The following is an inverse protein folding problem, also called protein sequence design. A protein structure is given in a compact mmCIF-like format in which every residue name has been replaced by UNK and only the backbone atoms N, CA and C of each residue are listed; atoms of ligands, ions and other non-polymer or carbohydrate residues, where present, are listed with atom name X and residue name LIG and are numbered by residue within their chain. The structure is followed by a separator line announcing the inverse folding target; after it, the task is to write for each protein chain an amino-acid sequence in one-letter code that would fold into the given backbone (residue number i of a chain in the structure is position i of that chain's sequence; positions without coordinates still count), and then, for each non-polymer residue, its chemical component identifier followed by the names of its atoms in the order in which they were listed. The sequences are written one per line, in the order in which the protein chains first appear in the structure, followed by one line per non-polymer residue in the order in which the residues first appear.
data_IF_807550867276
#
_entry.id   IF_807550867276
#
_cell.length_a   1.000
_cell.length_b   1.000
_cell.length_c   1.000
_cell.angle_alpha   90.00
_cell.angle_beta   90.00
_cell.angle_gamma   90.00
#
_symmetry.space_group_name_H-M   'P 1'
#
loop_
_entity.id
_entity.type
_entity.pdbx_description
1 polymer ?
#
# COMPACT_ATOMS: atom_id res chain seq x y z
N UNK A 1 25.03 -3.91 -18.56
CA UNK A 1 24.97 -4.70 -17.00
C UNK A 1 23.89 -4.13 -16.20
N UNK A 2 22.65 -4.04 -16.97
CA UNK A 2 21.69 -3.62 -16.02
C UNK A 2 20.52 -4.67 -15.90
N UNK A 3 19.94 -4.60 -14.56
CA UNK A 3 19.04 -5.61 -14.15
C UNK A 3 18.98 -7.00 -13.98
N UNK A 4 20.01 -7.56 -13.51
CA UNK A 4 20.01 -9.00 -13.32
C UNK A 4 19.56 -9.49 -11.90
N UNK A 5 18.95 -8.26 -11.33
CA UNK A 5 18.40 -8.73 -9.75
C UNK A 5 16.79 -8.96 -9.76
N UNK A 6 16.00 -8.94 -10.62
CA UNK A 6 14.97 -9.08 -11.14
C UNK A 6 14.47 -10.91 -10.76
N UNK A 7 15.43 -11.63 -10.68
CA UNK A 7 15.38 -13.35 -10.71
C UNK A 7 14.68 -13.31 -8.91
N UNK A 8 15.04 -12.88 -8.14
CA UNK A 8 14.76 -12.84 -6.60
C UNK A 8 13.35 -12.47 -5.90
N UNK A 9 12.56 -11.55 -6.95
CA UNK A 9 11.49 -10.96 -6.61
C UNK A 9 9.69 -11.72 -6.85
N UNK A 10 10.46 -12.68 -8.12
CA UNK A 10 9.78 -14.15 -8.43
C UNK A 10 9.31 -14.36 -7.10
N UNK A 11 8.22 -14.17 -6.02
CA UNK A 11 7.92 -15.02 -4.97
C UNK A 11 7.15 -16.30 -5.45
N UNK A 12 8.04 -17.01 -4.50
CA UNK A 12 7.49 -18.22 -4.95
C UNK A 12 5.89 -18.89 -5.41
N UNK A 13 5.62 -19.32 -6.43
CA UNK A 13 4.17 -19.67 -6.98
C UNK A 13 3.63 -20.15 -5.25
N UNK A 14 2.50 -19.37 -4.93
CA UNK A 14 1.63 -19.99 -3.98
C UNK A 14 0.93 -20.33 -4.09
N UNK A 15 0.95 -21.87 -4.00
CA UNK A 15 -0.51 -22.63 -4.31
C UNK A 15 -1.02 -22.13 -3.14
N UNK A 16 -1.83 -21.79 -3.07
CA UNK A 16 -3.03 -21.44 -1.79
C UNK A 16 -3.42 -22.70 -1.90
N UNK A 17 -3.85 -23.70 -1.11
CA UNK A 17 -4.67 -25.07 -0.67
C UNK A 17 -5.37 -24.26 -0.14
N UNK A 18 -6.78 -23.80 0.16
CA UNK A 18 -7.87 -23.91 1.16
C UNK A 18 -8.86 -25.51 0.68
N UNK A 19 -7.97 -26.18 2.04
CA UNK A 19 -9.16 -27.21 2.65
C UNK A 19 -10.25 -26.83 3.07
N UNK A 20 -11.09 -26.60 2.98
CA UNK A 20 -12.46 -26.21 3.52
C UNK A 20 -13.17 -27.79 3.63
N UNK A 21 -12.96 -28.07 4.84
CA UNK A 21 -13.84 -29.20 4.78
C UNK A 21 -15.13 -29.17 5.64
N UNK A 22 -16.53 -29.64 4.56
CA UNK A 22 -17.43 -29.19 4.97
C UNK A 22 -17.73 -30.80 6.07
N UNK A 23 -18.62 -30.07 7.21
CA UNK A 23 -19.03 -31.17 8.08
C UNK A 23 -20.46 -30.33 7.82
N UNK A 24 -21.37 -30.96 7.54
CA UNK A 24 -22.90 -31.27 7.60
C UNK A 24 -23.18 -32.15 8.94
N UNK A 25 -24.47 -31.54 9.58
CA UNK A 25 -25.27 -32.12 10.28
C UNK A 25 -25.13 -32.95 11.50
N UNK A 26 -25.42 -31.94 12.54
CA UNK A 26 -26.73 -32.30 13.31
C UNK A 26 -27.65 -31.31 14.35
N UNK A 27 -28.84 -31.32 14.10
CA UNK A 27 -29.63 -30.43 14.95
C UNK A 27 -29.99 -31.09 16.25
N UNK A 28 -30.22 -30.25 17.06
CA UNK A 28 -31.03 -30.38 17.90
C UNK A 28 -32.07 -28.98 18.29
N UNK A 29 -33.21 -29.23 18.74
CA UNK A 29 -34.15 -28.31 18.73
C UNK A 29 -34.33 -27.29 20.59
N UNK A 30 -34.42 -25.89 20.05
CA UNK A 30 -34.10 -25.47 21.59
C UNK A 30 -35.10 -24.09 21.68
N UNK A 31 -36.09 -24.00 21.79
CA UNK A 31 -37.21 -22.96 21.76
C UNK A 31 -36.65 -21.15 21.95
N UNK A 32 -37.59 -20.57 22.05
CA UNK A 32 -37.56 -18.70 21.99
C UNK A 32 -37.08 -18.43 23.32
N UNK A 33 -36.52 -17.45 23.32
CA UNK A 33 -36.61 -16.08 24.31
C UNK A 33 -36.22 -14.72 23.66
N UNK A 34 -36.86 -14.19 22.98
CA UNK A 34 -36.37 -12.65 22.79
C UNK A 34 -36.46 -11.66 24.04
N UNK A 35 -34.86 -10.73 24.58
CA UNK A 35 -35.02 -9.93 25.16
C UNK A 35 -34.54 -8.82 24.23
N UNK A 36 -35.22 -7.80 24.14
CA UNK A 36 -35.04 -6.52 23.90
C UNK A 36 -33.89 -5.94 24.79
N UNK A 37 -33.02 -5.72 24.91
CA UNK A 37 -32.15 -4.62 25.91
C UNK A 37 -31.86 -3.54 24.82
N UNK A 38 -32.60 -2.18 25.02
CA UNK A 38 -32.89 -0.91 24.87
C UNK A 38 -31.78 -0.25 25.71
N UNK A 39 -30.25 -0.10 24.80
CA UNK A 39 -28.87 0.80 25.75
C UNK A 39 -29.75 2.07 25.53
N UNK A 40 -30.02 2.77 26.69
CA UNK A 40 -30.11 4.71 26.83
C UNK A 40 -29.05 4.63 26.83
N UNK A 41 -28.47 5.87 25.47
CA UNK A 41 -27.56 6.34 25.89
C UNK A 41 -27.95 7.83 26.27
N UNK A 42 -27.90 8.50 27.52
CA UNK A 42 -27.94 9.34 28.19
C UNK A 42 -26.81 10.74 27.70
N UNK A 43 -27.33 11.64 26.47
CA UNK A 43 -26.77 12.51 26.17
C UNK A 43 -27.42 13.86 27.14
N UNK A 44 -26.47 14.19 27.87
CA UNK A 44 -26.19 15.37 28.62
C UNK A 44 -26.45 16.66 27.87
N UNK A 45 -27.64 17.28 27.63
CA UNK A 45 -27.95 18.42 27.04
C UNK A 45 -27.40 19.73 28.08
N UNK A 46 -26.32 20.07 27.78
CA UNK A 46 -26.23 21.43 28.36
C UNK A 46 -26.80 22.82 28.27
N UNK A 47 -28.14 22.81 28.42
CA UNK A 47 -29.14 24.27 27.90
C UNK A 47 -28.44 25.32 28.95
N UNK A 48 -27.74 26.21 28.28
CA UNK A 48 -27.04 27.01 29.20
C UNK A 48 -28.41 28.23 28.81
N UNK A 49 -28.77 28.68 29.48
CA UNK A 49 -30.80 29.24 29.06
C UNK A 49 -29.62 30.82 30.01
N UNK A 50 -29.16 31.76 28.94
CA UNK A 50 -29.28 33.40 28.95
C UNK A 50 -29.85 33.80 28.53
N UNK A 51 -31.11 34.40 29.00
CA UNK A 51 -32.76 35.43 28.45
C UNK A 51 -32.08 36.59 27.55
N UNK A 52 -30.87 37.11 27.26
CA UNK A 52 -30.34 37.75 26.61
C UNK A 52 -29.03 38.07 25.54
N UNK A 53 -29.74 37.14 24.37
CA UNK A 53 -28.92 37.55 23.18
C UNK A 53 -29.91 37.05 21.83
N UNK A 54 -30.29 37.20 20.98
CA UNK A 54 -30.60 36.53 19.97
C UNK A 54 -31.11 35.48 19.18
N UNK A 55 -31.94 34.90 18.84
CA UNK A 55 -31.91 33.93 17.71
C UNK A 55 -31.19 33.40 16.78
N UNK A 56 -29.77 32.80 17.61
CA UNK A 56 -28.78 32.33 16.33
C UNK A 56 -29.30 31.84 15.24
N UNK A 57 -29.00 32.17 13.98
CA UNK A 57 -29.50 31.89 12.55
C UNK A 57 -28.62 30.48 12.40
N UNK A 58 -30.01 29.34 11.87
CA UNK A 58 -29.64 27.73 11.35
C UNK A 58 -27.91 27.93 10.75
N UNK A 59 -28.12 28.50 10.02
CA UNK A 59 -26.37 29.16 8.91
C UNK A 59 -25.00 28.94 10.41
N UNK A 60 -25.27 29.33 11.33
CA UNK A 60 -23.91 29.39 12.41
C UNK A 60 -23.86 28.08 13.02
N UNK A 61 -24.99 27.29 12.96
CA UNK A 61 -24.89 25.82 13.48
C UNK A 61 -24.33 24.97 12.83
N UNK A 62 -23.82 25.59 11.40
CA UNK A 62 -23.61 24.45 10.29
C UNK A 62 -21.86 24.80 9.92
N UNK A 63 -21.39 25.68 11.02
CA UNK A 63 -20.02 26.12 10.92
C UNK A 63 -19.39 25.70 12.01
N UNK A 64 -20.15 24.82 12.92
CA UNK A 64 -19.38 24.58 14.15
C UNK A 64 -19.43 22.87 13.87
N UNK A 65 -19.18 22.63 13.00
CA UNK A 65 -18.93 20.83 12.62
C UNK A 65 -18.06 20.53 12.16
N UNK A 66 -17.12 21.86 11.56
CA UNK A 66 -15.94 21.69 11.35
C UNK A 66 -14.73 22.64 11.83
N UNK A 67 -14.77 22.03 13.06
CA UNK A 67 -13.52 21.64 14.00
C UNK A 67 -13.34 20.88 15.18
N UNK A 68 -13.50 19.63 15.23
CA UNK A 68 -12.92 19.05 16.30
C UNK A 68 -11.25 18.71 14.80
N UNK A 69 -9.92 19.52 15.40
CA UNK A 69 -9.11 18.55 14.55
C UNK A 69 -9.27 17.19 14.69
N UNK A 70 -9.62 16.50 13.87
CA UNK A 70 -9.21 14.97 13.78
C UNK A 70 -7.77 14.64 14.33
N UNK A 71 -7.39 14.66 15.35
CA UNK A 71 -5.64 14.38 15.56
C UNK A 71 -5.19 13.35 14.46
N UNK A 72 -4.71 14.25 13.40
CA UNK A 72 -3.79 13.49 12.25
C UNK A 72 -2.54 13.16 13.23
N UNK A 73 -2.67 11.89 12.60
CA UNK A 73 -1.44 11.63 13.21
C UNK A 73 0.04 11.69 12.25
N UNK A 74 1.40 12.05 12.77
CA UNK A 74 2.22 12.39 11.56
C UNK A 74 2.35 11.24 11.15
N UNK A 75 2.70 10.21 11.23
CA UNK A 75 2.93 8.46 10.45
C UNK A 75 2.25 7.93 11.14
N UNK A 76 1.64 6.74 10.26
CA UNK A 76 0.96 5.58 10.63
C UNK A 76 1.85 4.54 10.93
N UNK A 77 1.60 3.28 11.61
CA UNK A 77 2.20 1.74 10.71
C UNK A 77 0.71 0.78 10.92
N UNK A 78 1.01 0.34 10.08
CA UNK A 78 -0.07 -0.78 10.03
C UNK A 78 0.37 -2.57 9.52
N UNK A 79 -0.31 -3.21 10.03
CA UNK A 79 -0.28 -4.99 10.23
C UNK A 79 -0.57 -5.69 9.41
N UNK A 80 -0.14 -6.01 7.58
CA UNK A 80 -0.97 -6.77 7.29
C UNK A 80 -0.29 -8.10 7.12
N UNK A 81 0.04 -8.73 8.43
CA UNK A 81 0.76 -10.30 8.33
C UNK A 81 -0.52 -11.29 7.75
N UNK A 82 -0.53 -12.08 7.75
CA UNK A 82 -1.45 -13.50 7.77
C UNK A 82 -1.08 -14.53 9.22
N UNK A 83 -1.55 -12.89 10.67
CA UNK A 83 -0.45 -13.80 12.01
C UNK A 83 -1.62 -13.82 12.40
N UNK A 84 -3.10 -14.10 12.45
CA UNK A 84 -4.14 -14.79 12.78
C UNK A 84 -4.17 -15.88 13.57
N UNK A 85 -3.20 -17.04 13.02
CA UNK A 85 -3.20 -18.09 13.94
C UNK A 85 -2.06 -17.90 14.90
N UNK A 86 -1.07 -17.09 15.32
CA UNK A 86 -0.63 -16.46 16.20
C UNK A 86 -0.87 -15.93 17.44
N UNK A 87 -2.53 -15.16 17.58
CA UNK A 87 -3.13 -15.06 18.90
C UNK A 87 -3.14 -15.60 19.71
N UNK A 88 -3.89 -17.49 19.96
CA UNK A 88 -3.84 -18.32 20.57
C UNK A 88 -2.52 -18.59 21.12
N UNK A 89 -1.67 -18.45 21.29
CA UNK A 89 -0.12 -18.77 21.77
C UNK A 89 1.06 -17.60 22.01
N UNK A 90 0.81 -16.98 21.10
CA UNK A 90 1.49 -16.07 20.72
C UNK A 90 1.68 -14.34 20.15
N UNK A 91 0.34 -13.98 21.41
CA UNK A 91 0.09 -12.78 20.77
C UNK A 91 0.95 -11.64 21.33
N UNK A 92 0.60 -10.63 20.46
CA UNK A 92 1.54 -9.37 20.41
C UNK A 92 0.91 -7.94 20.30
N UNK A 93 1.01 -6.85 21.46
CA UNK A 93 0.54 -6.16 21.69
C UNK A 93 0.78 -4.70 20.85
N UNK A 94 0.09 -5.16 19.61
CA UNK A 94 0.27 -3.76 18.29
C UNK A 94 0.03 -2.54 18.92
N UNK A 95 -1.26 -2.36 20.19
CA UNK A 95 -1.87 -1.08 20.25
C UNK A 95 -0.70 -0.67 20.90
N UNK A 96 -0.54 -1.39 22.06
CA UNK A 96 0.92 -0.67 22.49
C UNK A 96 2.21 0.38 22.31
N UNK A 97 2.53 -0.34 20.46
CA UNK A 97 3.65 -0.02 19.76
C UNK A 97 2.66 0.85 18.99
N UNK A 98 1.73 1.59 18.49
CA UNK A 98 0.75 2.24 17.73
C UNK A 98 0.77 1.90 16.26
N UNK A 99 0.75 0.09 16.18
CA UNK A 99 0.62 -0.17 14.94
C UNK A 99 -0.97 -0.61 15.08
N UNK A 100 -1.24 -0.09 14.11
CA UNK A 100 -3.08 -0.32 13.58
C UNK A 100 -3.47 -1.91 12.78
N UNK A 101 -4.04 -3.00 13.42
CA UNK A 101 -3.89 -3.71 12.55
C UNK A 101 -5.89 -4.41 12.64
N UNK A 102 -6.16 -4.67 11.22
CA UNK A 102 -7.58 -5.50 11.26
C UNK A 102 -8.15 -6.26 12.07
N UNK A 103 -9.31 -6.13 12.82
CA UNK A 103 -9.92 -6.42 14.04
C UNK A 103 -9.51 -7.75 14.06
N UNK A 104 -9.00 -8.48 15.07
CA UNK A 104 -8.74 -10.22 15.62
C UNK A 104 -7.45 -10.49 14.34
N UNK A 105 -6.92 -9.57 14.09
CA UNK A 105 -5.87 -9.86 13.01
C UNK A 105 -6.23 -10.38 11.87
N UNK A 106 -7.48 -10.52 11.23
CA UNK A 106 -7.85 -10.83 9.89
C UNK A 106 -7.24 -10.66 8.82
N UNK A 107 -6.89 -11.25 7.40
CA UNK A 107 -6.09 -10.79 6.60
C UNK A 107 -6.31 -9.69 6.15
N UNK A 108 -7.45 -10.09 6.11
CA UNK A 108 -8.40 -8.75 5.51
C UNK A 108 -9.78 -8.40 6.49
N UNK A 109 -9.69 -7.12 6.30
CA UNK A 109 -10.49 -6.15 7.43
C UNK A 109 -10.60 -4.62 7.49
N UNK A 110 -10.81 -3.92 8.57
CA UNK A 110 -11.38 -2.92 8.24
C UNK A 110 -9.97 -1.61 8.76
N UNK A 111 -8.86 -2.39 8.25
CA UNK A 111 -7.57 -1.13 8.05
C UNK A 111 -7.22 -1.26 6.49
N UNK A 112 -6.95 -2.65 6.79
CA UNK A 112 -6.04 -3.16 5.67
C UNK A 112 -6.63 -4.21 4.18
N UNK A 113 -6.92 -4.10 3.45
CA UNK A 113 -7.25 -5.02 2.31
C UNK A 113 -6.53 -5.14 1.48
N UNK A 114 -5.80 -6.41 0.58
CA UNK A 114 -5.21 -6.64 -0.14
C UNK A 114 -5.59 -7.69 -0.97
N UNK A 115 -5.75 -7.29 -2.53
CA UNK A 115 -6.28 -8.29 -3.23
C UNK A 115 -5.08 -8.88 -4.62
N UNK A 116 -5.00 -10.06 -4.25
CA UNK A 116 -4.00 -10.90 -4.85
C UNK A 116 -4.50 -11.20 -6.20
N UNK A 117 -3.49 -11.08 -6.82
CA UNK A 117 -3.81 -10.99 -8.54
C UNK A 117 -4.56 -12.45 -9.25
N UNK A 118 -4.13 -14.00 -8.45
CA UNK A 118 -4.19 -14.83 -8.98
C UNK A 118 -5.88 -15.40 -8.08
N UNK A 119 -6.15 -14.18 -7.06
CA UNK A 119 -7.66 -14.04 -6.46
C UNK A 119 -8.46 -13.38 -6.67
N UNK A 120 -8.64 -12.23 -7.70
CA UNK A 120 -8.41 -10.86 -7.50
C UNK A 120 -9.15 -10.40 -9.12
N UNK A 121 -10.54 -10.93 -9.61
CA UNK A 121 -11.01 -10.65 -11.01
C UNK A 121 -10.22 -11.71 -11.93
N UNK A 122 -10.49 -11.51 -12.94
CA UNK A 122 -9.83 -12.46 -13.94
C UNK A 122 -8.95 -12.34 -14.86
N UNK A 123 -7.67 -11.88 -13.95
CA UNK A 123 -6.29 -11.51 -14.46
C UNK A 123 -5.34 -11.83 -15.36
N UNK A 124 -4.99 -11.80 -16.31
CA UNK A 124 -4.47 -12.75 -17.33
C UNK A 124 -3.00 -12.69 -17.05
N UNK A 125 -2.98 -14.23 -17.16
CA UNK A 125 -1.22 -14.40 -17.23
C UNK A 125 -0.52 -15.84 -17.79
N UNK A 126 0.68 -15.87 -17.84
CA UNK A 126 1.14 -17.45 -18.31
C UNK A 126 1.62 -17.84 -16.79
N UNK A 127 0.59 -19.40 -16.75
CA UNK A 127 1.28 -20.07 -15.14
C UNK A 127 2.56 -20.46 -15.78
N UNK A 128 3.57 -20.20 -14.69
CA UNK A 128 4.77 -20.64 -14.78
C UNK A 128 5.28 -20.01 -16.06
N UNK A 129 4.98 -18.53 -16.14
CA UNK A 129 5.78 -18.17 -17.54
C UNK A 129 5.77 -18.58 -18.91
N UNK A 130 5.00 -20.03 -18.61
CA UNK A 130 5.14 -20.94 -19.87
C UNK A 130 4.04 -20.44 -21.07
N UNK A 131 4.27 -20.26 -22.20
CA UNK A 131 3.23 -19.65 -23.30
C UNK A 131 2.25 -20.68 -23.82
N UNK A 132 2.46 -22.21 -23.54
CA UNK A 132 1.63 -23.07 -23.69
C UNK A 132 0.21 -23.01 -22.57
N UNK A 133 0.40 -22.47 -21.50
CA UNK A 133 -0.49 -22.34 -20.59
C UNK A 133 -0.99 -21.08 -19.84
N UNK A 134 -1.39 -20.39 -21.06
CA UNK A 134 -2.14 -19.22 -20.79
C UNK A 134 -3.75 -19.06 -19.93
N UNK A 135 -3.70 -18.47 -19.03
CA UNK A 135 -4.84 -18.22 -18.22
C UNK A 135 -5.76 -16.96 -18.47
N UNK A 136 -6.92 -16.85 -18.44
CA UNK A 136 -7.67 -15.60 -18.75
C UNK A 136 -7.31 -15.02 -20.62
N UNK A 137 -6.53 -15.90 -21.16
CA UNK A 137 -5.82 -15.17 -22.41
C UNK A 137 -4.30 -14.92 -22.65
N UNK A 138 -3.70 -14.77 -21.17
CA UNK A 138 -2.40 -14.99 -21.47
C UNK A 138 -1.70 -13.56 -21.13
N UNK A 139 -2.49 -12.32 -21.94
CA UNK A 139 -2.37 -10.74 -22.04
C UNK A 139 -3.62 -10.07 -22.13
N UNK A 140 -3.50 -8.86 -21.94
CA UNK A 140 -4.44 -7.95 -21.19
C UNK A 140 -5.04 -7.61 -22.67
N UNK A 141 -4.48 -7.83 -23.60
CA UNK A 141 -5.24 -7.73 -24.85
C UNK A 141 -6.08 -8.93 -25.97
N UNK A 142 -5.60 -10.18 -24.73
CA UNK A 142 -6.63 -11.13 -25.02
C UNK A 142 -7.13 -11.60 -24.16
N UNK A 143 -7.45 -10.83 -23.54
CA UNK A 143 -8.69 -11.27 -22.22
C UNK A 143 -10.12 -9.83 -22.22
N UNK A 144 -11.00 -10.81 -21.97
CA UNK A 144 -12.36 -9.73 -22.30
C UNK A 144 -12.18 -9.39 -20.87
N UNK A 145 -12.07 -7.81 -21.24
CA UNK A 145 -11.79 -7.28 -19.45
C UNK A 145 -13.38 -6.92 -18.79
N UNK A 146 -14.53 -7.12 -19.26
CA UNK A 146 -15.86 -7.02 -18.43
C UNK A 146 -16.17 -8.56 -17.59
N UNK A 147 -15.48 -9.84 -18.09
CA UNK A 147 -15.57 -10.86 -17.17
C UNK A 147 -14.23 -10.49 -15.91
N UNK A 148 -12.96 -9.93 -16.29
CA UNK A 148 -12.49 -9.58 -15.21
C UNK A 148 -13.24 -8.33 -14.17
N UNK A 149 -14.36 -7.73 -14.29
CA UNK A 149 -14.02 -6.93 -14.02
C UNK A 149 -15.74 -7.00 -13.19
N UNK A 150 -16.49 -8.43 -13.77
CA UNK A 150 -17.65 -8.92 -13.21
C UNK A 150 -17.00 -9.66 -11.84
N UNK A 151 -15.85 -10.65 -12.06
CA UNK A 151 -15.47 -10.71 -11.01
C UNK A 151 -14.67 -10.00 -10.13
N UNK A 152 -14.32 -9.06 -10.19
CA UNK A 152 -13.76 -8.34 -9.34
C UNK A 152 -14.69 -7.36 -8.82
N UNK A 153 -15.80 -7.19 -9.30
CA UNK A 153 -16.87 -6.48 -8.48
C UNK A 153 -17.08 -7.16 -7.57
N UNK A 154 -17.54 -8.88 -7.69
CA UNK A 154 -17.55 -9.81 -6.83
C UNK A 154 -16.75 -10.09 -5.25
N UNK A 155 -15.11 -10.02 -5.56
CA UNK A 155 -14.46 -9.95 -4.89
C UNK A 155 -14.10 -8.51 -3.90
N UNK A 156 -14.03 -7.70 -4.17
CA UNK A 156 -14.20 -6.30 -3.45
C UNK A 156 -15.46 -6.04 -2.46
N UNK A 157 -16.56 -6.70 -3.04
CA UNK A 157 -17.60 -6.55 -2.02
C UNK A 157 -17.59 -7.75 -0.92
N UNK A 158 -17.28 -8.75 -1.32
CA UNK A 158 -17.20 -9.85 -0.44
C UNK A 158 -15.71 -9.61 0.62
N UNK A 159 -14.98 -8.99 0.32
CA UNK A 159 -13.67 -8.75 0.98
C UNK A 159 -13.90 -7.30 1.72
N UNK A 160 -14.58 -6.61 0.94
CA UNK A 160 -15.32 -5.17 1.78
C UNK A 160 -16.69 -5.06 1.90
N UNK A 161 -17.04 -5.63 2.68
CA UNK A 161 -18.56 -5.42 2.93
C UNK A 161 -19.21 -3.96 3.24
N UNK A 162 -18.64 -3.59 3.77
CA UNK A 162 -18.78 -2.00 4.39
C UNK A 162 -18.65 -0.88 3.09
N UNK A 163 -19.54 -0.34 3.14
CA UNK A 163 -19.55 0.53 1.94
C UNK A 163 -18.84 1.83 2.24
N UNK A 164 -18.91 2.13 3.45
CA UNK A 164 -18.06 3.59 3.91
C UNK A 164 -16.86 2.78 4.37
N UNK A 165 -16.28 2.25 3.45
CA UNK A 165 -14.58 1.61 4.38
C UNK A 165 -13.58 2.48 4.07
N UNK A 166 -12.81 3.32 4.92
CA UNK A 166 -12.28 4.26 4.93
C UNK A 166 -10.72 3.87 4.66
N UNK A 167 -10.56 2.82 4.73
CA UNK A 167 -8.48 1.86 5.36
C UNK A 167 -8.25 1.85 3.87
N UNK A 168 -7.07 0.97 3.68
CA UNK A 168 -6.22 0.96 3.04
C UNK A 168 -6.69 -0.11 1.85
N UNK A 169 -6.80 0.08 0.94
CA UNK A 169 -7.27 -0.79 -0.65
C UNK A 169 -6.39 -1.03 -1.39
N UNK A 170 -5.39 -2.34 -1.37
CA UNK A 170 -4.37 -2.41 -2.32
C UNK A 170 -4.77 -3.56 -3.16
N UNK A 171 -4.20 -3.38 -4.76
CA UNK A 171 -4.70 -4.17 -5.72
C UNK A 171 -3.32 -4.26 -5.95
N UNK A 172 -2.80 -5.51 -6.14
CA UNK A 172 -1.71 -6.59 -6.52
C UNK A 172 -1.59 -7.20 -7.42
N UNK A 173 -1.14 -7.21 -8.91
CA UNK A 173 -1.00 -7.19 -9.79
C UNK A 173 0.49 -7.56 -10.62
N UNK A 174 1.04 -8.40 -10.36
CA UNK A 174 2.43 -8.30 -10.36
C UNK A 174 3.19 -9.36 -11.39
N UNK A 175 2.31 -10.55 -12.40
CA UNK A 175 2.78 -10.74 -13.36
C UNK A 175 3.28 -10.17 -14.61
N UNK A 176 2.90 -9.30 -14.87
CA UNK A 176 3.33 -8.50 -15.89
C UNK A 176 3.33 -6.61 -15.66
N UNK A 177 3.89 -5.94 -15.86
CA UNK A 177 4.43 -4.78 -15.72
C UNK A 177 3.43 -3.88 -16.66
N UNK A 178 2.53 -2.87 -16.48
CA UNK A 178 1.82 -2.21 -17.10
C UNK A 178 1.90 -1.54 -18.47
N UNK A 179 3.51 -0.95 -18.84
CA UNK A 179 3.82 -0.96 -20.06
C UNK A 179 4.51 -2.07 -20.45
N UNK A 180 4.11 -2.18 -21.89
CA UNK A 180 5.61 -3.06 -22.96
C UNK A 180 6.99 -2.98 -22.91
N UNK A 181 7.08 -2.10 -22.82
CA UNK A 181 8.71 -2.08 -22.82
C UNK A 181 9.40 -2.10 -21.25
N UNK A 182 8.55 -2.41 -20.62
CA UNK A 182 9.35 -2.99 -19.12
C UNK A 182 8.99 -4.37 -18.83
N UNK A 183 8.35 -4.77 -20.11
CA UNK A 183 8.55 -6.12 -19.67
C UNK A 183 9.66 -7.28 -20.47
N UNK A 184 10.62 -6.46 -20.53
CA UNK A 184 11.77 -7.31 -21.54
C UNK A 184 12.72 -7.89 -21.32
N UNK A 185 12.63 -8.00 -19.70
CA UNK A 185 13.98 -9.01 -18.76
C UNK A 185 13.02 -9.93 -17.57
N UNK A 186 13.85 -11.20 -17.93
CA UNK A 186 13.61 -12.31 -17.20
C UNK A 186 12.38 -13.13 -18.03
N UNK A 187 11.21 -13.91 -16.93
CA UNK A 187 10.53 -14.81 -16.97
C UNK A 187 9.70 -13.93 -17.48
N UNK A 188 9.16 -12.30 -17.64
CA UNK A 188 8.02 -11.05 -18.10
C UNK A 188 8.32 -11.01 -19.74
N UNK A 189 9.73 -11.77 -19.96
CA UNK A 189 9.49 -11.27 -21.55
C UNK A 189 8.62 -12.28 -22.32
N UNK A 190 7.48 -13.00 -22.14
CA UNK A 190 6.62 -13.80 -22.32
C UNK A 190 5.61 -13.31 -23.03
N UNK A 191 5.15 -11.71 -21.71
CA UNK A 191 4.33 -11.10 -22.28
C UNK A 191 4.56 -10.50 -23.47
N UNK A 192 5.79 -10.02 -23.98
CA UNK A 192 5.97 -9.14 -25.03
C UNK A 192 6.20 -10.10 -26.27
N UNK A 193 6.40 -11.18 -26.10
CA UNK A 193 6.56 -12.23 -27.08
C UNK A 193 5.38 -12.18 -27.51
N UNK A 194 4.34 -13.11 -26.99
CA UNK A 194 3.01 -13.46 -27.33
C UNK A 194 2.30 -12.38 -27.86
N UNK A 195 2.28 -10.94 -26.82
CA UNK A 195 2.13 -10.04 -27.51
C UNK A 195 2.15 -9.89 -29.31
N UNK A 196 3.47 -10.13 -29.34
CA UNK A 196 4.05 -10.13 -30.87
C UNK A 196 3.52 -10.89 -31.53
N UNK A 197 3.30 -12.57 -31.08
CA UNK A 197 2.92 -13.20 -31.74
C UNK A 197 1.34 -13.11 -32.08
N UNK A 198 0.40 -12.65 -31.45
CA UNK A 198 -0.98 -11.81 -31.11
C UNK A 198 -0.96 -11.22 -32.86
N UNK A 199 0.09 -10.17 -32.78
CA UNK A 199 0.12 -8.73 -33.43
C UNK A 199 0.19 -9.41 -35.08
N UNK A 200 1.07 -10.23 -35.04
CA UNK A 200 1.43 -11.48 -36.25
C UNK A 200 0.23 -11.56 -36.80
N UNK A 201 -0.13 -12.59 -36.12
CA UNK A 201 -2.05 -13.45 -36.12
C UNK A 201 -2.81 -12.64 -36.47
N UNK A 202 -3.28 -11.41 -35.98
CA UNK A 202 -3.98 -10.68 -35.86
C UNK A 202 -4.22 -9.70 -37.41
N UNK A 203 -2.52 -9.47 -38.24
CA UNK A 203 -2.11 -8.35 -38.81
C UNK A 203 -1.50 -9.29 -40.07
N UNK A 204 -2.32 -10.50 -40.80
CA UNK A 204 -1.42 -11.18 -41.64
C UNK A 204 -1.21 -10.26 -42.98
N UNK A 205 -1.68 -9.43 -43.16
CA UNK A 205 -0.91 -8.38 -44.07
C UNK A 205 0.28 -7.37 -44.12
N UNK A 206 0.50 -7.52 -42.29
CA UNK A 206 1.96 -6.64 -42.02
C UNK A 206 3.06 -7.32 -42.47
N UNK A 207 4.16 -7.63 -43.05
CA UNK A 207 5.19 -8.60 -43.73
C UNK A 207 6.40 -7.76 -42.26
N UNK A 208 6.32 -6.20 -42.22
CA UNK A 208 7.17 -5.79 -41.66
C UNK A 208 7.30 -5.57 -40.17
N UNK A 209 8.48 -6.84 -40.11
CA UNK A 209 9.13 -6.58 -38.03
C UNK A 209 8.95 -5.56 -37.01
N UNK A 210 9.44 -4.45 -37.96
CA UNK A 210 9.14 -3.07 -37.10
C UNK A 210 7.28 -2.93 -36.74
N UNK A 211 6.69 -2.88 -37.99
CA UNK A 211 5.72 -2.37 -37.95
C UNK A 211 4.77 -3.37 -37.06
N UNK A 212 4.80 -4.80 -37.06
CA UNK A 212 4.54 -5.78 -36.19
C UNK A 212 4.85 -5.48 -34.66
N UNK A 213 6.28 -4.85 -34.52
CA UNK A 213 6.61 -4.40 -33.04
C UNK A 213 5.67 -3.05 -32.47
N UNK A 214 5.27 -2.45 -33.26
CA UNK A 214 4.30 -1.09 -32.80
C UNK A 214 3.15 -1.38 -32.42
N UNK A 215 2.64 -2.07 -33.71
CA UNK A 215 1.51 -2.59 -33.69
C UNK A 215 1.07 -3.48 -32.05
N UNK A 216 2.02 -4.38 -31.98
CA UNK A 216 2.00 -5.16 -30.61
C UNK A 216 2.04 -4.94 -29.02
N UNK A 217 3.35 -3.54 -29.14
CA UNK A 217 3.49 -2.85 -28.16
C UNK A 217 2.18 -1.52 -28.01
N UNK A 218 1.51 -1.44 -28.43
CA UNK A 218 0.29 -0.16 -28.68
C UNK A 218 -0.87 -0.88 -28.44
N UNK A 219 -1.04 -2.71 -29.09
CA UNK A 219 -2.32 -2.89 -28.60
C UNK A 219 -2.36 -3.74 -27.01
N UNK A 220 -1.23 -3.83 -26.56
CA UNK A 220 -0.67 -4.39 -25.09
C UNK A 220 -0.72 -3.25 -24.44
N UNK A 221 -0.39 -1.86 -24.55
CA UNK A 221 -0.19 -0.58 -23.79
C UNK A 221 -1.55 -0.21 -23.74
N UNK A 222 -2.65 -0.22 -24.87
CA UNK A 222 -3.69 0.05 -24.90
C UNK A 222 -5.04 -0.53 -23.85
N UNK A 223 -4.58 -2.05 -24.28
CA UNK A 223 -5.80 -3.41 -23.34
C UNK A 223 -4.66 -2.94 -21.50
N UNK A 224 -3.57 -3.27 -21.50
CA UNK A 224 -3.13 -2.93 -20.23
C UNK A 224 -3.69 -1.26 -19.33
N UNK A 225 -3.44 -0.16 -20.05
CA UNK A 225 -4.15 0.82 -19.36
C UNK A 225 -5.58 0.54 -19.60
N UNK A 226 -5.99 0.15 -20.02
CA UNK A 226 -7.93 -0.33 -19.76
C UNK A 226 -8.05 -1.06 -18.47
N UNK A 227 -7.16 -2.32 -18.51
CA UNK A 227 -7.32 -3.15 -17.19
C UNK A 227 -7.00 -2.23 -15.71
N UNK A 228 -5.51 -1.67 -15.77
CA UNK A 228 -5.37 -1.18 -14.54
C UNK A 228 -6.08 0.18 -14.40
N UNK A 229 -6.93 1.03 -15.46
CA UNK A 229 -7.73 2.21 -15.05
C UNK A 229 -8.99 1.59 -14.76
N UNK A 230 -9.82 0.91 -15.27
CA UNK A 230 -11.15 0.36 -14.98
C UNK A 230 -11.45 -0.79 -13.70
N UNK A 231 -10.20 -1.52 -13.60
CA UNK A 231 -10.24 -1.75 -11.94
C UNK A 231 -10.52 -1.30 -11.24
N UNK A 232 -9.39 -0.56 -10.78
CA UNK A 232 -9.34 0.77 -9.67
C UNK A 232 -10.23 2.04 -9.65
N UNK A 233 -11.17 2.21 -10.69
CA UNK A 233 -12.56 2.59 -11.08
C UNK A 233 -13.18 1.87 -10.65
N UNK A 234 -13.46 0.75 -10.58
CA UNK A 234 -14.28 -0.07 -10.11
C UNK A 234 -14.50 -0.27 -8.23
N UNK A 235 -13.41 -0.30 -8.25
CA UNK A 235 -12.84 -0.09 -6.73
C UNK A 235 -13.16 1.16 -6.06
N UNK A 236 -12.42 2.38 -6.74
CA UNK A 236 -13.33 3.69 -6.06
C UNK A 236 -14.76 3.89 -6.12
N UNK A 237 -15.55 3.25 -6.94
CA UNK A 237 -17.19 3.91 -7.31
C UNK A 237 -17.58 2.67 -6.16
N UNK A 238 -17.46 1.37 -5.90
CA UNK A 238 -18.17 0.36 -5.00
C UNK A 238 -17.34 0.93 -3.80
N UNK A 239 -16.63 1.51 -2.63
CA UNK A 239 -15.79 1.84 -2.04
C UNK A 239 -14.89 3.23 -2.11
N UNK A 240 -16.08 4.22 -1.84
CA UNK A 240 -15.48 5.44 -2.45
C UNK A 240 -14.81 6.61 -1.37
N UNK A 241 -14.17 5.87 -0.05
CA UNK A 241 -13.70 6.52 1.36
C UNK A 241 -12.15 5.94 0.98
N UNK A 242 -11.86 4.35 0.21
CA UNK A 242 -11.14 3.73 0.30
C UNK A 242 -10.02 4.25 -0.36
N UNK A 243 -8.19 4.31 0.30
CA UNK A 243 -7.53 4.79 -0.27
C UNK A 243 -7.27 3.66 -1.44
N UNK A 244 -7.91 3.73 -2.40
CA UNK A 244 -7.35 2.86 -3.52
C UNK A 244 -5.76 2.93 -4.04
N UNK A 245 -5.09 1.70 -4.30
CA UNK A 245 -3.84 2.27 -5.23
C UNK A 245 -3.35 0.71 -5.61
N UNK A 246 -2.55 0.77 -6.53
CA UNK A 246 -1.37 -0.69 -6.57
C UNK A 246 -0.19 -0.76 -6.14
N UNK A 247 -0.06 -2.08 -5.58
CA UNK A 247 1.46 -2.44 -5.04
C UNK A 247 2.06 -2.38 -5.80
N UNK A 248 3.56 -2.04 -4.93
CA UNK A 248 4.72 -1.83 -5.69
C UNK A 248 5.42 -0.21 -6.56
N UNK A 249 3.77 0.48 -6.85
CA UNK A 249 3.82 1.71 -7.60
C UNK A 249 4.00 3.29 -6.88
N UNK A 250 5.05 4.05 -7.04
CA UNK A 250 5.21 3.99 -8.68
C UNK A 250 6.74 2.89 -8.37
N UNK A 251 7.66 2.59 -9.71
CA UNK A 251 8.42 1.39 -9.35
C UNK A 251 9.89 2.15 -9.18
N UNK A 252 11.17 2.07 -8.67
CA UNK A 252 11.97 2.39 -9.02
C UNK A 252 13.54 1.04 -9.55
N UNK A 253 14.73 1.55 -10.18
CA UNK A 253 15.53 0.36 -10.75
C UNK A 253 15.69 -0.72 -9.56
N UNK A 254 15.57 -1.71 -9.75
CA UNK A 254 16.28 -3.10 -8.59
C UNK A 254 17.22 -2.55 -7.69
N UNK A 255 18.46 -2.21 -8.68
CA UNK A 255 19.82 -1.60 -7.65
C UNK A 255 19.78 -0.57 -7.88
N UNK A 256 18.89 0.10 -7.08
CA UNK A 256 19.00 1.60 -6.66
C UNK A 256 19.83 1.57 -5.24
N UNK A 257 20.76 2.56 -5.42
CA UNK A 257 21.77 2.60 -4.07
C UNK A 257 22.79 1.86 -4.71
N UNK A 258 23.10 0.84 -5.37
CA UNK A 258 24.38 0.60 -5.68
C UNK A 258 25.54 1.20 -6.09
N UNK A 259 25.68 2.61 -6.67
CA UNK A 259 26.47 3.46 -6.78
C UNK A 259 26.29 4.33 -6.36
N UNK A 260 25.72 4.21 -4.99
CA UNK A 260 25.74 5.65 -4.08
C UNK A 260 24.91 6.94 -4.69
N UNK A 261 23.70 6.20 -5.30
CA UNK A 261 22.59 7.09 -5.71
C UNK A 261 21.55 7.36 -4.63
N UNK A 262 20.99 7.93 -4.56
CA UNK A 262 19.62 8.60 -3.33
C UNK A 262 18.26 8.44 -4.70
N UNK A 263 17.84 8.13 -6.00
CA UNK A 263 17.27 8.85 -6.64
C UNK A 263 16.94 7.33 -7.76
N UNK A 264 15.73 7.15 -7.46
CA UNK A 264 15.89 6.22 -9.07
C UNK A 264 16.35 6.76 -10.66
N UNK A 265 16.45 6.17 -11.25
CA UNK A 265 17.26 6.17 -12.91
C UNK A 265 16.32 6.82 -13.35
N UNK A 266 16.82 7.70 -14.72
CA UNK A 266 15.35 8.47 -15.47
C UNK A 266 14.71 7.95 -16.08
N UNK A 267 15.31 6.52 -16.60
CA UNK A 267 14.19 5.15 -17.29
C UNK A 267 13.28 5.05 -16.14
N UNK A 268 13.04 4.84 -15.07
CA UNK A 268 12.04 4.89 -14.36
C UNK A 268 11.40 5.71 -13.80
N UNK A 269 11.96 6.82 -13.68
CA UNK A 269 11.02 8.07 -13.76
C UNK A 269 10.40 8.61 -14.86
N UNK A 270 10.88 8.48 -15.92
CA UNK A 270 10.18 8.51 -17.26
C UNK A 270 9.08 7.51 -17.56
N UNK A 271 9.19 6.28 -17.12
CA UNK A 271 7.99 5.48 -17.11
C UNK A 271 7.08 5.40 -16.03
N UNK A 272 7.74 5.51 -15.06
CA UNK A 272 6.63 6.37 -13.98
C UNK A 272 5.73 7.72 -14.57
N UNK A 273 6.31 8.72 -15.53
CA UNK A 273 5.38 9.18 -15.95
C UNK A 273 4.63 9.27 -17.20
N UNK A 274 5.05 8.18 -17.83
CA UNK A 274 4.36 7.19 -18.79
C UNK A 274 2.99 6.68 -18.02
N UNK A 275 3.26 6.41 -16.79
CA UNK A 275 2.08 5.46 -16.18
C UNK A 275 1.30 6.74 -15.32
N UNK A 276 1.26 7.64 -15.64
CA UNK A 276 0.14 8.76 -14.45
C UNK A 276 -1.28 8.43 -15.06
N UNK A 277 -1.25 7.44 -15.92
CA UNK A 277 -3.06 7.00 -16.28
C UNK A 277 -3.29 6.19 -14.91
N UNK A 278 -1.93 5.39 -14.46
CA UNK A 278 -2.53 4.87 -12.73
C UNK A 278 -2.88 5.83 -11.85
N UNK A 279 -1.79 6.39 -11.28
CA UNK A 279 -1.24 7.43 -10.26
C UNK A 279 -2.90 8.63 -10.71
N UNK A 280 -3.61 8.70 -11.71
CA UNK A 280 -4.85 9.98 -11.67
C UNK A 280 -6.10 9.06 -10.94
N UNK A 281 -5.67 7.56 -11.27
CA UNK A 281 -6.79 6.49 -10.64
C UNK A 281 -6.69 6.48 -9.19
N UNK A 282 -5.25 6.72 -8.73
CA UNK A 282 -5.28 6.35 -7.14
C UNK A 282 -5.64 7.48 -6.41
N UNK A 283 -5.94 6.61 -4.96
CA UNK A 283 -6.03 7.43 -4.00
C UNK A 283 -4.96 7.44 -2.77
N UNK A 284 -4.01 6.47 -3.31
CA UNK A 284 -2.83 6.59 -2.25
C UNK A 284 -1.94 5.47 -3.29
N UNK A 285 -0.05 6.01 -3.05
CA UNK A 285 0.71 5.45 -3.35
C UNK A 285 1.49 4.02 -2.76
N UNK A 286 1.56 3.06 -2.84
CA UNK A 286 1.67 1.78 -2.10
C UNK A 286 3.02 0.96 -2.65
N UNK A 287 4.51 2.04 -2.93
CA UNK A 287 5.87 1.38 -3.00
C UNK A 287 6.28 0.52 -2.28
N UNK A 288 6.80 -0.28 -2.75
CA UNK A 288 7.74 -1.77 -1.97
C UNK A 288 8.75 -1.39 -1.62
N UNK A 289 9.18 -1.14 -0.19
CA UNK A 289 10.76 -1.14 0.13
C UNK A 289 11.26 -2.16 0.95
N UNK A 290 11.03 -3.24 0.57
CA UNK A 290 11.29 -4.91 0.88
C UNK A 290 13.31 -4.41 0.95
N UNK A 291 14.11 -5.73 1.82
CA UNK A 291 15.46 -5.85 1.83
C UNK A 291 15.66 -7.55 1.17
N UNK A 292 15.19 -7.63 -0.30
CA UNK A 292 15.31 -8.87 -0.48
C UNK A 292 16.90 -9.12 -1.56
N UNK A 293 17.44 -8.52 -1.21
CA UNK A 293 19.17 -8.48 -1.87
C UNK A 293 19.90 -8.27 -0.32
N UNK A 294 21.54 -9.10 -1.25
CA UNK A 294 22.33 -8.62 -0.59
C UNK A 294 23.13 -7.00 -0.86
N UNK A 295 23.49 -6.59 0.39
CA UNK A 295 23.90 -5.27 -0.23
C UNK A 295 24.04 -5.21 1.62
N UNK A 296 25.20 -4.06 1.51
CA UNK A 296 25.50 -3.27 2.83
C UNK A 296 24.34 -2.16 3.69
N UNK A 297 23.88 -2.40 4.61
CA UNK A 297 22.99 -1.41 5.22
C UNK A 297 22.79 0.11 4.76
N UNK A 298 24.35 0.63 4.22
CA UNK A 298 24.42 1.95 3.33
C UNK A 298 23.38 1.79 2.07
N UNK A 299 23.85 0.36 1.73
CA UNK A 299 23.30 0.72 0.26
C UNK A 299 21.90 0.22 0.17
N UNK A 300 20.94 -0.35 1.17
CA UNK A 300 20.01 -0.49 1.14
C UNK A 300 19.20 0.83 2.13
N UNK A 301 19.81 1.58 3.07
CA UNK A 301 19.08 3.10 3.37
C UNK A 301 18.99 3.44 1.84
N UNK A 302 20.14 3.46 1.03
CA UNK A 302 20.10 4.51 -0.39
C UNK A 302 18.93 3.73 -1.31
N UNK A 303 18.76 2.48 -1.37
CA UNK A 303 17.83 1.90 -2.39
C UNK A 303 16.15 2.27 -1.89
N UNK A 304 15.94 2.57 -0.53
CA UNK A 304 14.68 2.49 0.38
C UNK A 304 14.60 3.91 0.22
N UNK A 305 15.58 5.26 0.32
CA UNK A 305 15.71 6.77 0.08
C UNK A 305 15.39 7.09 -1.54
N UNK A 306 15.68 6.00 -2.29
CA UNK A 306 15.49 6.42 -3.91
C UNK A 306 13.82 5.87 -3.98
N UNK A 307 12.90 5.13 -3.86
CA UNK A 307 11.99 4.60 -3.54
C UNK A 307 10.89 5.24 -3.51
N UNK A 308 11.19 5.98 -2.11
CA UNK A 308 10.31 7.36 -1.45
C UNK A 308 10.13 8.33 -1.72
N UNK A 309 11.50 8.97 -2.19
CA UNK A 309 11.95 10.08 -3.29
C UNK A 309 10.88 9.82 -4.31
N UNK A 310 11.02 8.76 -5.33
CA UNK A 310 10.19 8.77 -6.07
C UNK A 310 8.40 8.78 -6.26
N UNK A 311 8.37 8.07 -5.01
CA UNK A 311 7.08 8.19 -4.44
C UNK A 311 6.34 9.71 -4.18
N UNK A 312 7.04 10.38 -3.25
CA UNK A 312 7.02 12.10 -3.17
C UNK A 312 7.39 12.69 -4.74
N UNK A 313 7.88 12.44 -5.58
CA UNK A 313 7.72 13.13 -6.54
C UNK A 313 6.43 12.73 -7.73
N UNK A 314 5.95 11.69 -7.41
CA UNK A 314 5.00 11.35 -7.97
C UNK A 314 3.80 12.09 -6.89
N UNK A 315 3.40 11.80 -5.98
CA UNK A 315 2.44 12.15 -5.24
C UNK A 315 2.36 13.93 -5.36
N UNK A 316 3.47 14.01 -5.24
CA UNK A 316 3.62 16.17 -5.25
C UNK A 316 3.04 16.52 -6.67
N UNK A 317 2.49 15.51 -7.92
CA UNK A 317 1.42 15.91 -8.80
C UNK A 317 0.52 16.29 -8.24
N UNK A 318 -0.17 16.03 -7.31
CA UNK A 318 -1.47 15.73 -7.05
C UNK A 318 -1.79 17.04 -5.93
N UNK A 319 -3.02 17.40 -5.85
CA UNK A 319 -3.40 18.60 -4.72
C UNK A 319 -4.73 18.42 -4.16
N UNK A 320 -4.84 18.45 -2.92
CA UNK A 320 -3.38 17.44 -2.03
C UNK A 320 -2.56 16.66 -2.55
N UNK A 321 -1.47 16.61 -2.39
CA UNK A 321 -0.80 15.51 -2.87
C UNK A 321 -0.88 14.09 -2.39
N UNK A 322 -1.24 12.99 -3.24
CA UNK A 322 -1.44 11.83 -2.71
C UNK A 322 -0.58 11.05 -1.64
N UNK A 323 -1.60 10.70 -0.44
CA UNK A 323 -0.57 10.13 0.68
C UNK A 323 -0.33 8.53 -0.01
N UNK A 324 1.12 8.40 0.88
CA UNK A 324 2.01 7.73 0.58
C UNK A 324 2.34 6.48 1.48
N UNK A 325 2.14 5.33 1.48
CA UNK A 325 1.85 4.38 2.51
C UNK A 325 2.75 3.04 1.69
N UNK A 326 4.10 2.65 2.45
CA UNK A 326 5.14 2.39 1.82
C UNK A 326 4.85 0.42 2.45
N UNK A 327 5.04 -0.06 1.55
CA UNK A 327 5.49 -1.75 1.73
C UNK A 327 6.64 -1.87 2.55
N UNK A 328 6.52 -2.54 4.04
CA UNK A 328 7.76 -3.16 4.27
C UNK A 328 7.72 -4.02 5.09
N UNK A 329 8.85 -5.07 5.21
CA UNK A 329 8.80 -6.12 6.26
C UNK A 329 9.53 -5.59 7.40
N UNK A 330 9.74 -6.99 8.28
CA UNK A 330 10.61 -7.07 9.60
C UNK A 330 11.70 -8.09 9.17
N UNK A 331 11.46 -8.85 8.02
CA UNK A 331 12.73 -10.41 8.11
C UNK A 331 12.87 -10.08 6.89
N UNK A 332 14.12 -10.85 6.33
CA UNK A 332 14.73 -10.72 5.08
C UNK A 332 13.91 -11.65 4.11
N UNK A 333 14.12 -11.35 2.67
CA UNK A 333 13.65 -12.05 1.80
C UNK A 333 15.04 -12.96 1.32
N UNK A 334 14.95 -14.03 0.69
CA UNK A 334 13.87 -14.71 0.61
C UNK A 334 14.02 -15.73 2.55
N UNK A 335 12.45 -15.78 2.54
CA UNK A 335 12.50 -16.24 3.89
C UNK A 335 13.23 -17.72 3.98
N UNK A 336 14.41 -18.19 4.45
CA UNK A 336 15.12 -19.49 3.94
C UNK A 336 15.08 -19.55 5.22
N UNK A 337 14.95 -18.51 6.50
CA UNK A 337 15.08 -18.56 8.00
C UNK A 337 14.32 -18.24 8.87
N UNK A 338 13.77 -19.01 9.72
CA UNK A 338 12.11 -18.60 10.75
C UNK A 338 12.66 -17.25 11.24
N UNK A 339 14.25 -17.04 11.56
CA UNK A 339 14.21 -15.94 12.21
C UNK A 339 15.30 -14.19 11.99
N UNK A 340 15.36 -14.93 10.56
CA UNK A 340 16.11 -13.46 10.27
C UNK A 340 15.68 -12.52 9.79
N UNK A 341 15.63 -11.71 11.17
CA UNK A 341 14.68 -10.14 11.07
C UNK A 341 16.07 -9.41 10.24
N UNK A 342 15.43 -8.20 10.00
CA UNK A 342 16.08 -6.84 9.83
C UNK A 342 16.79 -6.64 10.60
N UNK A 343 18.04 -6.07 10.85
CA UNK A 343 19.07 -5.70 11.83
C UNK A 343 18.81 -4.09 12.15
N UNK A 344 19.23 -3.20 12.95
CA UNK A 344 18.96 -2.15 13.48
C UNK A 344 19.00 -0.89 12.76
N UNK A 345 20.09 -1.18 11.93
CA UNK A 345 20.59 0.19 10.49
C UNK A 345 18.75 -0.46 9.75
N UNK A 346 19.09 -1.42 8.79
CA UNK A 346 18.02 -2.03 8.30
C UNK A 346 16.10 -1.59 8.47
N UNK A 347 16.08 -1.87 9.79
CA UNK A 347 14.94 -1.07 10.52
C UNK A 347 14.75 0.18 10.59
N UNK A 348 16.08 1.29 10.53
CA UNK A 348 16.11 2.51 10.76
C UNK A 348 15.86 2.96 9.34
N UNK A 349 16.19 2.26 8.02
CA UNK A 349 16.08 2.32 7.00
C UNK A 349 14.34 2.44 6.51
N UNK A 350 14.20 1.72 7.24
CA UNK A 350 12.58 1.02 6.52
C UNK A 350 11.48 1.40 7.49
N UNK A 351 11.98 1.63 8.48
CA UNK A 351 10.86 2.54 9.65
C UNK A 351 10.73 3.98 10.07
N UNK A 352 11.76 4.49 10.05
CA UNK A 352 11.88 5.81 10.66
C UNK A 352 12.55 6.86 9.32
N UNK A 353 13.00 6.29 8.30
CA UNK A 353 13.63 7.11 7.24
C UNK A 353 12.62 7.44 6.46
N UNK A 354 11.17 6.51 6.25
CA UNK A 354 9.93 6.83 5.59
C UNK A 354 9.10 8.01 6.40
N UNK A 355 9.20 8.41 7.91
CA UNK A 355 8.88 9.33 8.26
C UNK A 355 9.58 10.12 8.36
N UNK A 356 10.79 9.96 8.10
CA UNK A 356 11.79 11.39 8.29
C UNK A 356 11.44 12.02 7.25
N UNK A 357 11.30 11.43 5.79
CA UNK A 357 10.95 11.68 4.41
C UNK A 357 9.11 12.14 4.17
N UNK A 358 8.39 12.24 5.75
CA UNK A 358 7.13 13.00 5.61
C UNK A 358 6.33 11.73 4.18
N UNK A 359 6.65 10.45 4.33
CA UNK A 359 5.84 9.31 4.28
C UNK A 359 4.67 9.51 5.24
N UNK A 360 3.31 9.06 5.00
CA UNK A 360 2.37 9.19 5.64
C UNK A 360 2.03 8.18 6.45
N UNK A 361 2.69 6.73 5.94
CA UNK A 361 2.80 5.49 6.75
C UNK A 361 3.41 4.66 6.07
N UNK A 362 3.62 3.29 7.01
CA UNK A 362 4.34 2.10 6.73
C UNK A 362 3.31 1.25 7.07
N UNK A 363 3.16 -0.13 5.84
CA UNK A 363 2.30 -1.40 5.80
C UNK A 363 3.59 -2.65 6.26
N UNK A 364 3.61 -3.27 7.26
CA UNK A 364 4.28 -4.26 7.78
C UNK A 364 3.74 -5.43 6.97
N UNK A 365 4.25 -6.41 5.79
CA UNK A 365 3.75 -7.16 5.35
C UNK A 365 4.66 -8.07 5.31
N UNK A 366 4.12 -9.79 5.25
CA UNK A 366 4.34 -11.15 5.27
C UNK A 366 3.80 -12.13 4.82
N UNK A 367 4.38 -13.27 4.03
CA UNK A 367 3.88 -14.73 3.61
C UNK A 367 3.44 -15.44 4.66
N UNK A 368 2.48 -16.05 4.27
CA UNK A 368 1.78 -17.01 5.14
C UNK A 368 2.84 -17.85 5.12
N UNK A 369 4.17 -18.43 4.16
CA UNK A 369 4.75 -19.63 4.56
C UNK A 369 5.32 -19.77 5.91
N UNK A 370 5.10 -21.05 6.47
CA UNK A 370 5.61 -20.92 7.61
C UNK A 370 5.07 -20.41 8.82
N UNK A 371 3.89 -19.96 8.97
CA UNK A 371 3.53 -18.45 9.64
C UNK A 371 3.46 -19.37 11.07
N UNK A 372 2.84 -20.55 11.39
CA UNK A 372 2.73 -21.06 12.72
C UNK A 372 3.89 -21.10 13.19
N UNK A 373 5.14 -21.72 12.65
CA UNK A 373 6.17 -21.52 13.36
C UNK A 373 7.23 -20.75 13.24
N UNK A 374 6.80 -19.63 12.69
CA UNK A 374 7.34 -18.02 12.89
C UNK A 374 6.58 -17.55 13.84
N UNK A 375 5.56 -17.49 14.53
CA UNK A 375 4.92 -16.89 15.65
C UNK A 375 5.73 -16.63 16.66
N UNK A 376 6.19 -17.45 17.76
CA UNK A 376 7.30 -17.17 18.65
C UNK A 376 7.98 -16.34 18.65
N UNK A 377 9.20 -16.41 16.98
CA UNK A 377 10.06 -15.59 17.08
C UNK A 377 9.31 -14.04 16.64
N UNK A 378 8.73 -14.20 16.13
CA UNK A 378 7.88 -12.55 15.50
C UNK A 378 7.51 -12.12 17.51
N UNK A 379 6.80 -12.98 17.67
CA UNK A 379 6.25 -12.26 19.16
C UNK A 379 7.56 -11.86 19.89
N UNK A 380 8.69 -12.54 19.68
CA UNK A 380 9.93 -12.25 20.38
C UNK A 380 10.46 -11.27 20.22
N UNK A 381 10.39 -11.10 19.35
CA UNK A 381 11.18 -9.77 17.98
C UNK A 381 10.34 -8.78 18.38
N UNK A 382 9.32 -8.86 18.05
CA UNK A 382 7.94 -7.74 18.70
C UNK A 382 8.29 -7.10 19.82
N UNK A 383 8.11 -7.52 21.10
CA UNK A 383 8.31 -7.20 22.24
C UNK A 383 9.63 -6.79 22.76
N UNK A 384 10.74 -7.48 22.38
CA UNK A 384 12.09 -7.10 22.70
C UNK A 384 12.77 -5.73 21.95
N UNK A 385 12.20 -5.72 20.31
CA UNK A 385 12.83 -4.91 19.62
C UNK A 385 12.26 -4.03 18.77
N UNK A 386 11.10 -4.78 17.70
CA UNK A 386 11.06 -3.67 17.05
C UNK A 386 9.68 -2.87 17.27
N UNK A 387 8.66 -3.62 17.95
CA UNK A 387 7.47 -2.63 18.59
C UNK A 387 7.84 -1.31 19.26
N UNK A 388 9.10 -1.32 20.06
CA UNK A 388 9.66 0.08 20.82
C UNK A 388 9.95 0.91 19.51
N UNK A 389 10.89 0.72 18.58
CA UNK A 389 11.28 1.06 17.48
C UNK A 389 10.43 1.62 16.56
N UNK A 390 9.04 1.17 16.12
CA UNK A 390 8.22 1.61 15.55
C UNK A 390 7.21 2.68 16.39
N UNK A 391 7.15 2.60 17.81
CA UNK A 391 6.36 3.30 18.73
C UNK A 391 7.31 4.68 18.87
N UNK A 392 8.74 4.56 19.01
CA UNK A 392 9.43 5.39 19.39
C UNK A 392 9.14 6.52 17.76
N UNK A 393 9.52 5.92 16.46
CA UNK A 393 9.17 6.76 15.80
C UNK A 393 8.06 7.53 15.46
N UNK A 394 6.66 6.76 16.11
CA UNK A 394 5.68 7.33 15.84
C UNK A 394 5.23 8.54 16.77
N UNK A 395 5.48 8.30 18.08
CA UNK A 395 5.75 9.15 19.07
C UNK A 395 6.80 10.33 18.75
N UNK A 396 7.45 10.33 18.31
CA UNK A 396 8.67 11.59 18.20
C UNK A 396 8.30 12.25 16.94
N UNK A 397 7.41 11.37 16.19
CA UNK A 397 7.07 12.47 14.84
C UNK A 397 5.70 13.12 15.56
N UNK A 398 4.54 12.64 16.07
CA UNK A 398 3.45 13.09 16.61
C UNK A 398 3.96 14.14 17.35
N UNK A 399 5.21 14.17 18.38
CA UNK A 399 5.68 15.46 19.23
C UNK A 399 5.96 15.85 18.22
N UNK A 400 6.93 16.50 17.30
CA UNK A 400 7.75 17.00 16.37
C UNK A 400 6.51 17.77 15.78
N UNK A 401 5.36 16.98 15.40
CA UNK A 401 3.92 17.90 14.66
C UNK A 401 3.26 18.97 15.55
N UNK A 402 2.84 18.66 16.60
CA UNK A 402 2.32 19.23 17.99
C UNK A 402 3.56 20.69 18.09
N UNK A 403 4.72 20.43 18.38
CA UNK A 403 5.13 21.54 18.79
C UNK A 403 6.29 22.56 17.90
N UNK A 404 6.90 21.95 16.53
CA UNK A 404 7.47 22.33 15.64
C UNK A 404 6.55 22.95 14.38
N UNK A 405 5.27 21.91 14.08
CA UNK A 405 4.84 22.16 13.09
C UNK A 405 2.97 22.95 13.61
N UNK A 406 3.03 23.07 14.92
CA UNK A 406 1.83 23.55 15.44
C UNK A 406 0.65 22.71 15.30
N UNK A 407 0.33 21.21 15.28
CA UNK A 407 -0.14 20.42 14.84
C UNK A 407 -1.00 20.78 13.22
N UNK A 408 -0.21 21.16 13.02
CA UNK A 408 -1.21 21.67 11.69
C UNK A 408 0.16 21.52 9.88
N UNK A 409 0.60 20.40 10.18
CA UNK A 409 1.92 19.83 9.62
C UNK A 409 3.28 18.88 9.98
N UNK A 410 3.06 18.14 9.01
CA UNK A 410 4.04 16.97 9.46
C UNK A 410 5.29 17.38 9.31
N UNK A 411 6.38 16.85 10.31
CA UNK A 411 7.88 17.41 10.40
C UNK A 411 8.55 16.13 9.20
N UNK A 412 9.63 17.16 8.16
CA UNK A 412 10.29 16.20 6.90
C UNK A 412 11.37 16.65 7.32
N UNK A 413 12.17 16.08 7.29
CA UNK A 413 14.23 16.17 7.39
C UNK A 413 14.08 16.45 5.78
N UNK A 414 15.09 17.75 5.74
CA UNK A 414 15.02 18.41 4.62
C UNK A 414 16.60 17.50 3.92
N UNK A 415 17.21 17.63 4.48
CA UNK A 415 18.33 16.24 4.10
C UNK A 415 18.80 15.06 4.03
N UNK A 416 19.44 14.37 2.68
CA UNK A 416 19.89 13.33 3.17
C UNK A 416 20.36 13.24 4.48
N UNK A 417 20.21 12.15 5.77
CA UNK A 417 20.46 11.83 6.50
C UNK A 417 21.44 10.12 6.38
N UNK A 418 21.72 9.58 7.46
CA UNK A 418 21.87 8.64 7.87
C UNK A 418 21.26 8.24 8.73
N UNK A 419 20.78 6.73 9.21
CA UNK A 419 20.28 6.27 9.88
C UNK A 419 20.82 5.76 11.37
N UNK A 420 21.77 6.42 11.75
CA UNK A 420 22.73 6.00 13.36
C UNK A 420 21.96 5.47 14.31
N UNK A 421 20.73 6.12 14.74
CA UNK A 421 19.73 5.43 15.74
C UNK A 421 17.89 6.04 15.32
N UNK A 422 17.30 5.54 16.17
CA UNK A 422 15.78 5.91 16.01
C UNK A 422 15.33 6.93 16.66
N UNK A 423 16.55 7.85 17.35
CA UNK A 423 16.23 9.36 17.66
C UNK A 423 16.12 10.21 16.83
N UNK A 424 15.26 11.26 17.39
CA UNK A 424 15.06 12.35 16.27
C UNK A 424 15.75 13.67 17.13
N UNK A 425 16.62 14.71 16.30
CA UNK A 425 16.54 16.26 16.71
C UNK A 425 15.16 16.99 16.44
N UNK A 426 14.40 17.35 16.71
CA UNK A 426 13.23 17.90 16.03
C UNK A 426 13.88 19.16 15.00
N UNK A 427 14.97 19.85 15.82
CA UNK A 427 15.35 21.12 15.53
C UNK A 427 15.72 21.18 14.10
N UNK A 428 15.87 19.76 13.49
CA UNK A 428 16.65 19.58 12.05
C UNK A 428 15.75 19.45 11.38
N UNK A 429 14.89 19.43 11.58
CA UNK A 429 13.21 18.86 10.36
C UNK A 429 12.47 20.36 9.89
N UNK A 430 12.22 20.49 8.74
CA UNK A 430 11.37 21.26 8.02
C UNK A 430 9.53 20.94 8.93
N UNK A 431 8.60 22.05 8.36
CA UNK A 431 7.10 21.56 8.21
C UNK A 431 6.97 21.43 7.02
N UNK A 432 5.73 20.34 6.42
CA UNK A 432 5.34 20.41 5.25
C UNK A 432 3.86 20.42 6.16
N UNK A 433 3.04 21.84 5.58
CA UNK A 433 1.74 21.99 6.01
C UNK A 433 0.99 21.32 5.82
N UNK A 434 -0.08 20.90 6.41
CA UNK A 434 -1.37 20.82 5.85
C UNK A 434 -2.34 21.61 4.64
N UNK A 435 -3.06 20.76 4.43
CA UNK A 435 -4.73 21.66 3.64
C UNK A 435 -5.04 23.02 4.26
N UNK A 436 -4.77 23.89 4.33
CA UNK A 436 -5.32 25.43 4.53
C UNK A 436 -4.23 25.77 5.36
N UNK A 437 -3.58 25.55 5.48
CA UNK A 437 -1.82 25.92 6.60
C UNK A 437 -0.67 25.97 5.71
N UNK A 438 -0.24 26.97 6.03
CA UNK A 438 1.62 27.82 5.44
C UNK A 438 2.14 28.01 6.22
N UNK A 439 3.41 28.75 6.04
CA UNK A 439 4.66 29.17 6.68
C UNK A 439 5.55 28.08 7.29
N UNK A 440 6.58 28.51 7.44
CA UNK A 440 7.65 27.54 8.12
C UNK A 440 7.23 26.77 8.97
N UNK A 441 6.29 26.76 10.20
CA UNK A 441 5.68 26.29 10.96
C UNK A 441 4.62 26.02 11.06
N UNK A 442 3.83 26.32 9.97
CA UNK A 442 2.53 25.81 9.69
C UNK A 442 1.18 26.68 10.78
N UNK A 443 1.58 27.58 11.12
CA UNK A 443 0.79 28.82 12.44
C UNK A 443 0.05 29.51 11.08
N UNK A 444 0.19 29.96 10.07
CA UNK A 444 -0.99 30.48 9.42
C UNK A 444 -1.35 30.18 8.84
N UNK A 445 -2.97 30.55 8.86
CA UNK A 445 -3.87 29.63 8.02
C UNK A 445 -3.71 30.32 6.82
N UNK A 446 -4.02 29.78 5.03
CA UNK A 446 -4.55 30.46 4.45
C UNK A 446 -5.89 30.30 4.36
N UNK A 447 -6.25 31.77 3.34
CA UNK A 447 -8.02 31.89 3.10
C UNK A 447 -8.15 30.45 2.25
N UNK A 448 -9.00 30.57 2.34
CA UNK A 448 -10.21 29.60 1.79
C UNK A 448 -10.38 29.69 0.40
N UNK A 449 -9.96 29.05 -0.98
CA UNK A 449 -10.05 29.45 -1.95
C UNK A 449 -11.25 30.21 -2.63
#
# INVERSE_FOLDING_TARGET
MEDTQEETEGGPIYQYSETYQNSSETGFSGNKRARNMSVFIDVVVITVSDPRQGVMRFQEFLAFIALVPTLLSAFKAFWNFPSKTCQSKHAVDFKSYGIETNQNLEFYGNKVVIFYEFIFGNYPYYKDYDENKPINGGTPQNCPLQDHLDVAKKNITDRIPEVDFDGLAIIDLEEWRPIFNQNFYGLKTVFRNQSIALAKANNPSVTGDAEILKLAEKEFNDAARKFFVETIKLGRDLRKKAKWGYYGFPYCNYNAGEKGEYECSKRYRDWNDEMMFIFNESKALYPSIYLGFKASSEQRFRYVQAILKEARRIAKKFTPPLPIYAYTKIEYDPLNKIDEFYNDNDLCATIKQPADLGIDGIIFWSSSASMVKRCPEIQNNMNTRIGSKVKNTIDQHDQCRKTRCHDSGKCVLPANTTCPSFAIDINSYGCECDQGYSGDYCDSQTAAP
#
